data_IF_421743464801
#
_entry.id   IF_421743464801
#
_cell.length_a   1.000
_cell.length_b   1.000
_cell.length_c   1.000
_cell.angle_alpha   90.00
_cell.angle_beta   90.00
_cell.angle_gamma   90.00
#
_symmetry.space_group_name_H-M   'P 1'
#
loop_
_entity.id
_entity.type
_entity.pdbx_description
1 polymer ?
#
# COMPACT_ATOMS: atom_id res chain seq x y z
N UNK A 1 -30.36 -44.54 -6.56
CA UNK A 1 -29.22 -43.39 -6.11
C UNK A 1 -29.47 -42.10 -6.70
N UNK A 2 -30.00 -40.82 -6.47
CA UNK A 2 -30.10 -39.65 -6.75
C UNK A 2 -28.63 -38.80 -6.57
N UNK A 3 -28.34 -38.60 -7.75
CA UNK A 3 -27.30 -38.37 -7.46
C UNK A 3 -27.07 -36.57 -7.62
N UNK A 4 -26.98 -35.61 -7.21
CA UNK A 4 -26.99 -34.73 -6.83
C UNK A 4 -26.28 -33.89 -8.42
N UNK A 5 -26.91 -32.82 -8.36
CA UNK A 5 -25.89 -31.78 -9.32
C UNK A 5 -26.31 -30.43 -8.51
N UNK A 6 -24.99 -29.89 -7.96
CA UNK A 6 -25.06 -28.78 -7.85
C UNK A 6 -24.81 -27.80 -8.66
N UNK A 7 -24.58 -27.85 -10.39
CA UNK A 7 -23.68 -27.27 -10.97
C UNK A 7 -25.18 -26.34 -12.31
N UNK A 8 -26.29 -26.67 -12.40
CA UNK A 8 -26.86 -25.67 -13.45
C UNK A 8 -27.79 -25.00 -12.45
N UNK A 9 -27.29 -23.63 -12.11
CA UNK A 9 -28.91 -23.16 -11.80
C UNK A 9 -29.67 -23.10 -12.90
N UNK A 10 -30.80 -23.56 -13.05
CA UNK A 10 -31.83 -23.31 -14.31
C UNK A 10 -31.77 -22.19 -14.76
N UNK A 11 -31.52 -22.77 -16.11
CA UNK A 11 -31.07 -20.99 -17.01
C UNK A 11 -32.65 -20.01 -16.83
N UNK A 12 -34.15 -20.94 -16.11
CA UNK A 12 -35.32 -19.66 -15.57
C UNK A 12 -34.76 -18.78 -13.90
N UNK A 13 -33.86 -19.52 -13.50
CA UNK A 13 -33.17 -19.09 -12.20
C UNK A 13 -32.15 -17.92 -13.01
N UNK A 14 -31.52 -18.41 -13.66
CA UNK A 14 -30.52 -17.37 -14.90
C UNK A 14 -31.43 -15.99 -15.39
N UNK A 15 -32.62 -16.19 -15.60
CA UNK A 15 -33.19 -15.37 -16.28
C UNK A 15 -34.08 -14.35 -15.06
N UNK A 16 -34.32 -14.91 -14.07
CA UNK A 16 -34.85 -14.42 -12.71
C UNK A 16 -33.80 -13.88 -12.40
N UNK A 17 -32.73 -14.18 -11.86
CA UNK A 17 -31.63 -13.69 -11.76
C UNK A 17 -31.08 -11.74 -11.98
N UNK A 18 -31.26 -12.16 -13.25
CA UNK A 18 -31.26 -11.28 -14.45
C UNK A 18 -31.85 -10.13 -14.33
N UNK A 19 -33.60 -10.19 -13.84
CA UNK A 19 -34.01 -9.01 -13.68
C UNK A 19 -33.99 -8.85 -12.49
N UNK A 20 -33.85 -9.74 -11.38
CA UNK A 20 -33.57 -9.17 -9.88
C UNK A 20 -32.34 -7.59 -10.03
N UNK A 21 -31.37 -8.23 -10.72
CA UNK A 21 -30.18 -7.29 -10.82
C UNK A 21 -30.35 -5.96 -11.47
N UNK A 22 -31.61 -6.23 -12.58
CA UNK A 22 -32.05 -4.99 -13.08
C UNK A 22 -32.56 -3.85 -12.12
N UNK A 23 -33.71 -4.63 -11.05
CA UNK A 23 -34.25 -4.11 -10.45
C UNK A 23 -33.66 -3.36 -9.41
N UNK A 24 -32.44 -4.07 -8.97
CA UNK A 24 -31.45 -3.45 -7.45
C UNK A 24 -31.09 -1.97 -8.11
N UNK A 25 -30.36 -2.49 -9.72
CA UNK A 25 -30.40 -1.21 -10.11
C UNK A 25 -31.31 0.26 -10.24
N UNK A 26 -32.36 -0.18 -11.26
CA UNK A 26 -33.17 1.20 -10.84
C UNK A 26 -33.29 1.64 -9.79
N UNK A 27 -33.43 0.51 -8.35
CA UNK A 27 -33.65 1.15 -6.52
C UNK A 27 -32.25 1.79 -6.65
N UNK A 28 -31.12 1.37 -6.95
CA UNK A 28 -29.96 2.51 -7.01
C UNK A 28 -29.82 3.49 -7.25
N UNK A 29 -30.22 4.05 -8.77
CA UNK A 29 -30.64 5.05 -9.20
C UNK A 29 -31.52 5.87 -8.94
N UNK A 30 -32.43 5.06 -8.16
CA UNK A 30 -33.71 6.49 -7.19
C UNK A 30 -33.36 6.60 -6.08
N UNK A 31 -32.36 5.80 -5.57
CA UNK A 31 -31.64 6.53 -4.09
C UNK A 31 -30.34 7.80 -4.71
N UNK A 32 -29.89 7.48 -6.01
CA UNK A 32 -29.25 8.53 -6.13
C UNK A 32 -29.52 9.74 -6.89
N UNK A 33 -30.86 9.36 -7.12
CA UNK A 33 -32.12 10.74 -7.74
C UNK A 33 -32.30 11.35 -6.36
N UNK A 34 -32.50 10.63 -5.11
CA UNK A 34 -33.20 11.16 -3.85
C UNK A 34 -32.51 12.14 -3.40
N UNK A 35 -30.76 11.57 -3.47
CA UNK A 35 -29.29 12.11 -2.58
C UNK A 35 -29.46 13.06 -3.67
N UNK A 36 -29.15 13.67 -5.09
CA UNK A 36 -29.29 14.42 -6.12
C UNK A 36 -29.70 15.13 -5.74
N UNK A 37 -30.96 15.58 -4.47
CA UNK A 37 -32.00 16.45 -4.57
C UNK A 37 -31.13 17.54 -3.55
N UNK A 38 -30.29 16.70 -2.88
CA UNK A 38 -29.64 17.56 -1.45
C UNK A 38 -28.74 18.27 -1.73
N UNK A 39 -28.55 18.19 -3.52
CA UNK A 39 -27.40 19.22 -3.49
C UNK A 39 -25.87 18.79 -2.61
N UNK A 40 -25.71 18.02 -2.39
CA UNK A 40 -24.34 18.03 -1.28
C UNK A 40 -22.99 17.48 -2.27
N UNK A 41 -21.88 17.23 -1.81
CA UNK A 41 -21.01 16.61 -3.07
C UNK A 41 -20.69 15.08 -3.38
N UNK A 42 -21.17 14.37 -2.16
CA UNK A 42 -22.02 13.33 -1.89
C UNK A 42 -22.91 12.76 -3.55
N UNK A 43 -24.08 13.69 -3.43
CA UNK A 43 -24.85 13.75 -4.29
C UNK A 43 -24.34 13.98 -5.38
N UNK A 44 -23.40 14.33 -5.75
CA UNK A 44 -22.77 14.38 -7.92
C UNK A 44 -22.04 13.15 -7.86
N UNK A 45 -21.47 12.49 -6.74
CA UNK A 45 -21.17 11.47 -7.00
C UNK A 45 -21.83 10.27 -7.11
N UNK A 46 -22.98 10.30 -6.65
CA UNK A 46 -23.99 9.08 -6.28
C UNK A 46 -25.07 9.11 -8.29
N UNK A 47 -25.11 10.28 -8.49
CA UNK A 47 -25.82 10.69 -9.56
C UNK A 47 -24.88 10.32 -11.17
N UNK A 48 -23.59 11.18 -10.95
CA UNK A 48 -22.48 9.82 -11.77
C UNK A 48 -22.43 8.45 -11.74
N UNK A 49 -22.44 8.03 -10.61
CA UNK A 49 -22.28 6.37 -10.30
C UNK A 49 -23.82 5.58 -10.87
N UNK A 50 -24.90 6.64 -11.24
CA UNK A 50 -26.20 6.34 -11.31
C UNK A 50 -25.95 6.60 -13.04
N UNK A 51 -25.69 7.14 -13.79
CA UNK A 51 -25.21 7.33 -14.90
C UNK A 51 -24.44 6.06 -15.82
N UNK A 52 -23.42 5.92 -14.78
CA UNK A 52 -22.99 4.61 -15.61
C UNK A 52 -23.59 3.50 -15.41
N UNK A 53 -24.53 3.22 -14.19
CA UNK A 53 -24.86 2.05 -13.76
C UNK A 53 -26.09 1.66 -14.37
N UNK A 54 -26.36 2.96 -15.01
CA UNK A 54 -28.35 3.00 -16.25
C UNK A 54 -28.48 2.00 -17.51
N UNK A 55 -27.17 2.26 -18.41
CA UNK A 55 -26.84 1.15 -19.22
C UNK A 55 -26.82 -0.83 -18.96
N UNK A 56 -26.67 -1.06 -17.67
CA UNK A 56 -26.40 -1.97 -16.92
C UNK A 56 -27.42 -2.51 -16.98
N UNK A 57 -28.94 -1.96 -16.75
CA UNK A 57 -30.16 -2.20 -16.36
C UNK A 57 -30.39 -2.79 -17.70
N UNK A 58 -30.71 -2.39 -18.52
CA UNK A 58 -31.09 -2.79 -19.89
C UNK A 58 -30.06 -3.68 -20.40
N UNK A 59 -28.92 -4.07 -19.93
CA UNK A 59 -28.01 -5.11 -20.30
C UNK A 59 -28.34 -6.19 -19.78
N UNK A 60 -29.08 -6.00 -18.47
CA UNK A 60 -29.35 -7.16 -17.50
C UNK A 60 -30.46 -7.85 -17.96
N UNK A 61 -32.14 -6.57 -18.33
CA UNK A 61 -33.02 -7.03 -18.51
C UNK A 61 -33.02 -7.49 -20.29
N UNK A 62 -31.86 -7.21 -20.93
CA UNK A 62 -31.84 -7.89 -22.73
C UNK A 62 -31.06 -9.25 -22.36
N UNK A 63 -30.76 -9.22 -21.19
CA UNK A 63 -29.93 -11.33 -21.04
C UNK A 63 -31.44 -11.55 -20.95
N UNK A 64 -32.32 -10.97 -19.34
CA UNK A 64 -32.95 -11.90 -19.09
C UNK A 64 -34.48 -12.04 -20.53
N UNK A 65 -34.31 -11.45 -21.43
CA UNK A 65 -35.06 -11.59 -22.36
C UNK A 65 -34.67 -12.49 -23.04
N UNK A 66 -33.33 -12.42 -23.70
CA UNK A 66 -32.95 -13.65 -24.47
C UNK A 66 -33.20 -15.04 -24.16
N UNK A 67 -33.46 -15.35 -22.64
CA UNK A 67 -33.05 -16.50 -21.88
C UNK A 67 -34.39 -17.00 -21.52
N UNK A 68 -35.76 -16.19 -21.73
CA UNK A 68 -36.95 -16.44 -21.84
C UNK A 68 -37.57 -16.81 -23.02
N UNK A 69 -37.14 -15.75 -23.90
CA UNK A 69 -37.22 -15.99 -25.85
C UNK A 69 -37.29 -17.55 -26.31
N UNK A 70 -36.17 -18.04 -25.52
CA UNK A 70 -35.50 -19.38 -26.12
C UNK A 70 -35.90 -20.38 -25.55
N UNK A 71 -37.12 -20.17 -24.33
CA UNK A 71 -37.98 -21.11 -23.26
C UNK A 71 -39.14 -20.51 -24.05
N UNK A 72 -39.46 -19.89 -25.56
CA UNK A 72 -40.69 -19.75 -25.72
C UNK A 72 -41.77 -19.09 -24.94
N UNK A 73 -40.92 -18.83 -23.91
CA UNK A 73 -42.02 -17.55 -23.07
C UNK A 73 -42.38 -16.19 -23.93
N UNK A 74 -43.52 -15.77 -23.61
CA UNK A 74 -44.12 -14.56 -24.11
C UNK A 74 -43.16 -13.25 -23.73
N UNK A 75 -42.44 -12.88 -24.67
CA UNK A 75 -41.29 -11.50 -24.65
C UNK A 75 -42.28 -10.19 -24.91
N UNK A 76 -43.05 -10.56 -25.73
CA UNK A 76 -43.41 -9.60 -27.18
C UNK A 76 -43.76 -8.29 -26.20
N UNK A 77 -44.38 -8.29 -25.13
CA UNK A 77 -44.35 -6.73 -24.35
C UNK A 77 -43.16 -6.11 -24.19
N UNK A 78 -42.32 -6.61 -23.98
CA UNK A 78 -40.68 -6.21 -23.25
C UNK A 78 -40.32 -5.94 -25.13
N UNK A 79 -40.61 -6.46 -26.40
CA UNK A 79 -39.77 -6.53 -27.70
C UNK A 79 -40.55 -4.84 -28.21
N UNK A 80 -41.98 -5.10 -27.75
CA UNK A 80 -42.44 -3.98 -28.33
C UNK A 80 -42.32 -2.14 -27.41
N UNK A 81 -41.94 -2.21 -26.31
CA UNK A 81 -41.35 -1.40 -25.56
C UNK A 81 -39.97 -1.02 -25.43
N UNK A 82 -39.07 -1.63 -25.82
CA UNK A 82 -37.58 -1.54 -25.97
C UNK A 82 -37.23 -0.68 -27.19
N UNK A 83 -38.05 -0.44 -27.98
CA UNK A 83 -37.25 0.86 -29.03
C UNK A 83 -37.69 2.13 -28.64
N UNK A 84 -38.54 2.21 -27.55
CA UNK A 84 -39.43 3.55 -27.46
C UNK A 84 -39.09 3.53 -26.01
N UNK A 85 -38.20 3.18 -25.62
CA UNK A 85 -37.54 4.01 -24.26
C UNK A 85 -36.30 4.73 -23.88
N UNK A 86 -36.37 5.49 -23.33
CA UNK A 86 -35.14 6.27 -22.98
C UNK A 86 -33.90 5.30 -22.61
N UNK A 87 -32.99 5.53 -23.50
CA UNK A 87 -31.58 4.35 -23.28
C UNK A 87 -30.52 5.42 -22.41
N UNK A 88 -30.86 7.03 -22.06
CA UNK A 88 -30.00 7.68 -21.44
C UNK A 88 -30.93 7.97 -20.17
N UNK A 89 -29.78 8.12 -19.25
CA UNK A 89 -30.71 8.88 -17.59
C UNK A 89 -30.15 10.45 -17.57
N UNK A 90 -29.81 10.77 -18.43
CA UNK A 90 -29.87 12.50 -18.64
C UNK A 90 -30.91 13.00 -19.40
N UNK A 91 -31.35 13.94 -18.66
CA UNK A 91 -32.40 15.23 -18.95
C UNK A 91 -31.03 16.24 -19.41
N UNK A 92 -30.96 16.56 -20.46
CA UNK A 92 -30.48 18.00 -20.70
C UNK A 92 -30.77 19.02 -20.32
N UNK A 93 -30.83 19.76 -18.65
CA UNK A 93 -31.78 20.71 -18.76
C UNK A 93 -31.37 22.04 -19.36
N UNK A 94 -32.10 23.35 -19.42
CA UNK A 94 -32.09 24.02 -20.10
C UNK A 94 -30.91 25.32 -19.23
N UNK A 95 -30.77 24.72 -17.83
CA UNK A 95 -29.79 25.45 -17.24
C UNK A 95 -28.45 24.34 -17.23
N UNK A 96 -27.76 24.95 -17.93
CA UNK A 96 -25.74 24.43 -18.05
C UNK A 96 -25.35 23.19 -17.97
N UNK A 97 -25.63 23.44 -16.09
CA UNK A 97 -24.93 22.08 -15.23
C UNK A 97 -25.41 21.47 -14.53
N UNK A 98 -26.27 21.23 -14.18
CA UNK A 98 -27.28 20.68 -13.36
C UNK A 98 -27.35 19.18 -14.22
N UNK A 99 -26.79 18.42 -13.96
CA UNK A 99 -26.67 16.82 -14.32
C UNK A 99 -28.12 15.96 -13.96
N UNK A 100 -29.11 15.76 -13.85
CA UNK A 100 -29.88 15.34 -12.89
C UNK A 100 -30.48 13.62 -13.87
N UNK A 101 -31.47 12.93 -12.43
CA UNK A 101 -31.53 11.60 -13.11
C UNK A 101 -33.23 11.48 -13.99
N UNK A 102 -33.33 11.34 -14.92
CA UNK A 102 -34.76 11.46 -15.09
C UNK A 102 -35.64 10.57 -14.95
N UNK A 103 -36.55 10.68 -14.08
CA UNK A 103 -37.51 10.09 -13.55
C UNK A 103 -38.15 9.19 -15.11
N UNK A 104 -38.67 9.62 -16.00
CA UNK A 104 -39.19 9.06 -17.14
C UNK A 104 -38.82 7.66 -17.22
N UNK A 105 -37.12 7.89 -17.35
CA UNK A 105 -36.10 6.57 -17.90
C UNK A 105 -36.06 5.50 -16.84
N UNK A 106 -36.22 5.90 -15.33
CA UNK A 106 -36.28 5.10 -14.94
C UNK A 106 -37.82 4.29 -14.55
N UNK A 107 -38.79 5.11 -14.87
CA UNK A 107 -40.05 4.20 -15.13
C UNK A 107 -40.58 3.49 -16.13
N UNK A 108 -39.59 4.06 -17.46
CA UNK A 108 -39.57 2.24 -18.34
C UNK A 108 -38.89 1.54 -18.31
N UNK A 109 -37.87 1.55 -17.48
CA UNK A 109 -37.21 0.99 -17.22
C UNK A 109 -37.99 -0.47 -15.92
N UNK A 110 -38.74 0.39 -15.18
CA UNK A 110 -39.64 -0.27 -14.53
C UNK A 110 -40.47 -1.25 -15.12
N UNK A 111 -41.51 -0.44 -15.92
CA UNK A 111 -42.42 -1.00 -16.55
C UNK A 111 -41.21 -2.05 -17.88
N UNK A 112 -40.63 -2.18 -18.49
CA UNK A 112 -39.55 -3.29 -19.02
C UNK A 112 -39.59 -4.63 -18.12
N UNK A 113 -39.48 -4.16 -16.63
CA UNK A 113 -39.34 -5.29 -15.84
C UNK A 113 -40.14 -5.40 -15.28
N UNK A 114 -41.60 -5.01 -15.46
CA UNK A 114 -43.11 -5.52 -15.16
C UNK A 114 -42.95 -6.96 -16.13
N UNK A 115 -43.13 -6.13 -17.41
CA UNK A 115 -43.53 -6.86 -18.88
C UNK A 115 -42.58 -8.57 -18.78
N UNK A 116 -41.04 -8.44 -17.93
CA UNK A 116 -40.65 -9.45 -18.39
C UNK A 116 -41.09 -10.26 -17.03
N UNK A 117 -41.37 -9.43 -16.16
CA UNK A 117 -41.89 -10.51 -14.80
C UNK A 117 -42.82 -11.40 -15.40
N UNK A 118 -44.12 -10.79 -16.00
CA UNK A 118 -45.07 -11.25 -16.96
C UNK A 118 -45.20 -12.70 -17.60
N UNK A 119 -43.83 -12.71 -17.81
CA UNK A 119 -43.25 -13.90 -19.10
C UNK A 119 -43.31 -14.81 -18.24
N UNK A 120 -42.95 -14.39 -16.46
CA UNK A 120 -42.31 -15.91 -15.61
C UNK A 120 -43.73 -16.37 -15.12
N UNK A 121 -44.79 -16.75 -15.33
CA UNK A 121 -45.53 -16.87 -14.34
C UNK A 121 -45.46 -18.19 -13.56
N UNK A 122 -45.66 -18.24 -12.17
CA UNK A 122 -45.40 -19.04 -11.00
C UNK A 122 -44.18 -18.85 -10.67
N UNK A 123 -42.93 -18.00 -10.98
CA UNK A 123 -41.59 -17.90 -9.91
C UNK A 123 -41.79 -17.74 -8.89
N UNK A 124 -40.95 -18.23 -8.08
CA UNK A 124 -41.11 -18.06 -6.34
C UNK A 124 -39.69 -17.00 -6.54
N UNK A 125 -40.71 -15.96 -6.76
CA UNK A 125 -39.69 -14.60 -6.72
C UNK A 125 -38.31 -14.33 -5.14
N UNK A 126 -39.28 -14.97 -4.28
CA UNK A 126 -38.53 -14.71 -2.73
C UNK A 126 -37.77 -16.16 -2.70
N UNK A 127 -38.11 -17.15 -3.30
CA UNK A 127 -36.62 -17.86 -3.08
C UNK A 127 -35.80 -18.09 -4.20
N UNK A 128 -35.73 -17.47 -5.37
CA UNK A 128 -34.85 -17.05 -6.00
C UNK A 128 -33.96 -16.10 -5.66
N UNK A 129 -34.60 -14.42 -5.30
CA UNK A 129 -33.60 -13.92 -4.75
C UNK A 129 -33.38 -14.54 -2.73
N UNK A 130 -33.59 -14.81 -2.54
CA UNK A 130 -32.81 -15.29 -1.25
C UNK A 130 -31.71 -16.30 -2.02
N UNK A 131 -31.58 -17.20 -2.84
CA UNK A 131 -30.66 -17.90 -3.65
C UNK A 131 -29.94 -17.17 -4.35
N UNK A 132 -30.00 -15.57 -4.95
CA UNK A 132 -29.31 -14.98 -6.17
C UNK A 132 -29.04 -13.49 -4.78
N UNK A 133 -29.22 -13.37 -3.69
CA UNK A 133 -28.81 -12.57 -3.04
C UNK A 133 -27.01 -12.18 -2.98
N UNK A 134 -26.74 -13.11 -2.92
CA UNK A 134 -24.94 -12.97 -2.99
C UNK A 134 -24.70 -12.85 -4.42
N UNK A 135 -25.29 -12.97 -5.38
CA UNK A 135 -25.62 -11.99 -7.05
C UNK A 135 -25.81 -10.68 -7.50
N UNK A 136 -26.74 -10.98 -6.72
CA UNK A 136 -27.34 -9.54 -6.86
C UNK A 136 -26.84 -8.49 -5.80
N UNK A 137 -25.80 -8.57 -4.74
CA UNK A 137 -25.53 -7.89 -4.41
C UNK A 137 -23.60 -7.78 -4.75
N UNK A 138 -23.84 -8.57 -6.26
CA UNK A 138 -22.35 -8.68 -6.36
C UNK A 138 -21.68 -7.63 -7.24
N UNK A 139 -22.09 -6.77 -7.92
CA UNK A 139 -21.87 -6.44 -9.17
C UNK A 139 -21.38 -4.56 -8.66
N UNK A 140 -20.92 -4.58 -7.26
CA UNK A 140 -20.79 -3.18 -6.58
C UNK A 140 -19.06 -3.18 -6.35
N UNK A 141 -18.67 -5.17 -6.12
CA UNK A 141 -17.71 -5.73 -5.80
C UNK A 141 -16.52 -5.43 -6.65
N UNK A 142 -16.57 -5.75 -8.03
CA UNK A 142 -15.91 -5.65 -8.95
C UNK A 142 -15.23 -4.07 -9.48
N UNK A 143 -15.94 -3.19 -8.77
CA UNK A 143 -15.42 -1.65 -8.84
C UNK A 143 -14.64 -1.27 -7.69
N UNK A 144 -15.22 -2.15 -6.69
CA UNK A 144 -14.39 -1.81 -5.32
C UNK A 144 -12.94 -2.47 -5.42
N UNK A 145 -12.75 -3.71 -5.96
CA UNK A 145 -11.71 -4.68 -6.41
C UNK A 145 -11.05 -3.43 -7.85
N UNK A 146 -11.09 -3.20 -8.71
CA UNK A 146 -10.58 -2.42 -9.23
C UNK A 146 -9.88 -1.50 -9.10
N UNK A 147 -10.62 -0.19 -8.01
CA UNK A 147 -9.99 0.42 -7.39
C UNK A 147 -8.48 0.14 -6.62
N UNK A 148 -8.84 -1.18 -5.78
CA UNK A 148 -7.10 -1.38 -5.48
C UNK A 148 -6.67 -2.22 -6.17
N UNK A 149 -6.67 -2.78 -6.88
CA UNK A 149 -6.06 -3.32 -8.15
C UNK A 149 -5.34 -2.13 -8.58
N UNK A 150 -6.14 -1.05 -8.85
CA UNK A 150 -5.39 0.02 -9.32
C UNK A 150 -4.36 1.01 -8.65
N UNK A 151 -5.00 1.23 -7.72
CA UNK A 151 -3.86 1.93 -6.00
C UNK A 151 -2.62 0.94 -6.02
N UNK A 152 -3.14 -0.32 -6.38
CA UNK A 152 -2.04 -1.39 -5.76
C UNK A 152 -0.68 -1.10 -7.34
N UNK A 153 -1.43 -1.19 -8.19
CA UNK A 153 -0.35 -0.51 -9.47
C UNK A 153 0.17 0.80 -9.64
N UNK A 154 -0.06 1.58 -8.85
CA UNK A 154 0.30 3.25 -8.82
C UNK A 154 0.94 3.13 -7.89
N UNK A 155 0.53 2.23 -6.61
CA UNK A 155 2.09 2.21 -5.21
C UNK A 155 3.11 1.51 -5.88
N UNK A 156 3.19 0.53 -6.65
CA UNK A 156 4.13 -0.17 -6.84
C UNK A 156 4.82 0.34 -7.62
N UNK A 157 4.49 0.93 -8.84
CA UNK A 157 5.38 1.91 -9.99
C UNK A 157 5.76 3.22 -9.33
N UNK A 158 5.03 3.88 -8.15
CA UNK A 158 5.35 5.16 -7.51
C UNK A 158 7.23 4.39 -6.63
N UNK A 159 7.11 3.64 -5.98
CA UNK A 159 7.87 2.94 -5.17
C UNK A 159 8.75 2.57 -6.51
N UNK A 160 8.85 1.80 -7.13
CA UNK A 160 10.05 1.59 -8.59
C UNK A 160 10.70 2.99 -8.74
N UNK A 161 9.48 4.57 -9.34
CA UNK A 161 10.49 5.38 -9.20
C UNK A 161 10.85 5.92 -8.32
N UNK A 162 10.78 6.07 -7.28
CA UNK A 162 11.56 6.54 -5.78
C UNK A 162 12.55 5.87 -6.05
N UNK A 163 12.54 4.57 -6.18
CA UNK A 163 14.02 3.70 -6.14
C UNK A 163 14.84 3.99 -7.35
N UNK A 164 14.42 4.05 -8.23
CA UNK A 164 15.22 4.19 -9.41
C UNK A 164 15.89 6.18 -9.24
N UNK A 165 15.16 6.92 -8.71
CA UNK A 165 15.20 8.03 -8.52
C UNK A 165 16.44 8.44 -7.38
N UNK A 166 16.27 7.37 -6.10
CA UNK A 166 17.35 7.38 -5.06
C UNK A 166 18.63 6.32 -5.66
N UNK A 167 18.70 5.66 -7.27
CA UNK A 167 20.01 5.49 -7.62
C UNK A 167 20.46 6.32 -8.57
N UNK A 168 19.49 7.31 -8.60
CA UNK A 168 20.51 8.48 -9.33
C UNK A 168 21.26 9.79 -8.22
N UNK A 169 20.56 9.89 -7.11
CA UNK A 169 21.52 10.32 -6.62
C UNK A 169 22.42 9.77 -6.37
N UNK A 170 23.85 10.70 -6.43
CA UNK A 170 25.61 10.52 -6.39
C UNK A 170 25.67 10.31 -5.21
N UNK A 171 26.10 9.18 -5.30
CA UNK A 171 26.29 8.79 -3.48
C UNK A 171 27.54 9.58 -3.61
N UNK A 172 27.95 10.43 -2.74
CA UNK A 172 28.92 11.09 -2.46
C UNK A 172 30.49 9.71 -2.55
N UNK A 173 31.36 9.30 -3.38
CA UNK A 173 32.21 8.60 -2.77
C UNK A 173 32.50 9.05 -1.45
N UNK A 174 32.78 8.30 -0.73
CA UNK A 174 33.65 8.56 0.81
C UNK A 174 34.83 8.54 0.21
N UNK A 175 35.29 9.99 0.64
CA UNK A 175 36.93 10.19 0.40
C UNK A 175 37.80 9.34 0.84
N UNK A 176 38.76 8.08 0.47
CA UNK A 176 39.27 7.03 1.16
C UNK A 176 40.20 7.89 1.85
N UNK A 177 40.36 8.85 1.88
CA UNK A 177 41.30 9.87 2.96
C UNK A 177 40.40 10.21 4.04
N UNK A 178 39.31 10.62 4.36
CA UNK A 178 38.10 10.76 5.41
C UNK A 178 38.01 9.52 5.66
N UNK A 179 37.43 8.14 5.10
CA UNK A 179 38.11 6.91 5.99
C UNK A 179 38.87 6.79 7.01
N UNK A 180 40.77 6.84 6.43
CA UNK A 180 41.77 6.76 6.65
C UNK A 180 41.99 7.87 7.92
N UNK A 181 41.30 9.08 7.56
CA UNK A 181 41.85 9.83 8.99
C UNK A 181 40.58 9.56 10.49
N UNK A 182 39.24 8.44 9.95
CA UNK A 182 38.75 8.01 10.68
C UNK A 182 38.81 6.79 11.59
N UNK A 183 39.71 5.95 10.98
CA UNK A 183 40.51 4.69 11.66
C UNK A 183 41.84 4.97 12.53
N UNK A 184 42.31 6.39 12.19
CA UNK A 184 43.66 6.58 12.71
C UNK A 184 43.58 7.48 14.02
N UNK A 185 42.11 7.88 14.04
CA UNK A 185 41.45 9.08 15.25
C UNK A 185 41.04 7.58 15.86
N UNK A 186 40.21 6.54 15.87
CA UNK A 186 39.84 5.71 16.36
C UNK A 186 41.50 4.36 16.88
N UNK A 187 42.37 4.36 16.34
CA UNK A 187 43.64 3.74 16.85
C UNK A 187 43.99 4.75 18.08
N UNK A 188 44.16 6.34 17.66
CA UNK A 188 45.01 7.45 19.04
C UNK A 188 43.77 7.05 20.54
N UNK A 189 42.39 7.00 19.98
CA UNK A 189 41.67 7.34 20.82
C UNK A 189 41.86 5.62 21.72
N UNK A 190 41.91 4.89 21.19
CA UNK A 190 41.90 3.41 21.91
C UNK A 190 43.48 3.75 22.15
N UNK A 191 44.75 3.84 22.44
CA UNK A 191 46.16 4.06 22.87
C UNK A 191 45.73 4.78 23.89
N UNK A 192 45.07 6.24 24.09
CA UNK A 192 45.14 6.83 24.97
C UNK A 192 44.23 6.33 25.87
N UNK A 193 42.83 5.38 26.07
CA UNK A 193 42.46 4.49 27.02
C UNK A 193 43.21 3.67 27.99
N UNK A 194 44.29 2.96 27.19
CA UNK A 194 45.12 1.76 27.56
C UNK A 194 46.32 2.54 28.40
N UNK A 195 46.79 3.74 27.97
CA UNK A 195 47.20 4.81 28.81
C UNK A 195 47.04 5.03 30.59
N UNK A 196 45.58 5.25 30.41
CA UNK A 196 45.13 5.74 31.45
C UNK A 196 44.64 4.71 32.37
N UNK A 197 44.13 3.49 31.34
CA UNK A 197 43.97 2.24 32.54
C UNK A 197 45.58 1.53 32.82
N UNK A 198 46.37 1.79 32.09
CA UNK A 198 47.61 0.74 32.24
C UNK A 198 48.05 2.11 33.39
N UNK A 199 48.01 3.01 33.93
CA UNK A 199 48.76 4.36 34.47
C UNK A 199 47.66 3.81 36.13
N UNK A 200 46.47 4.00 35.85
CA UNK A 200 45.46 3.76 37.07
C UNK A 200 45.92 2.23 37.33
N UNK A 201 46.20 1.03 36.48
CA UNK A 201 46.35 -0.30 37.27
C UNK A 201 47.81 -0.29 37.94
N UNK A 202 48.67 0.31 37.10
CA UNK A 202 50.15 0.50 38.29
C UNK A 202 50.18 1.17 39.55
N UNK A 203 49.55 2.15 39.69
CA UNK A 203 49.25 3.23 40.32
C UNK A 203 50.90 2.77 41.44
N UNK A 204 50.92 2.65 42.71
CA UNK A 204 51.99 2.90 43.58
C UNK A 204 53.14 1.63 43.45
N UNK A 205 52.65 0.65 42.59
CA UNK A 205 53.17 -0.59 42.27
C UNK A 205 54.39 -0.95 41.52
N UNK A 206 55.14 -1.85 42.01
CA UNK A 206 56.36 -2.04 40.89
C UNK A 206 56.27 -3.39 40.14
N UNK A 207 55.24 -3.17 39.40
CA UNK A 207 54.85 -4.24 37.98
C UNK A 207 55.88 -4.16 37.02
N UNK A 208 57.13 -4.68 36.78
CA UNK A 208 57.78 -4.51 35.18
C UNK A 208 57.44 -4.53 34.03
N UNK A 209 56.31 -5.90 33.54
CA UNK A 209 55.43 -5.65 32.65
C UNK A 209 55.07 -4.36 32.38
N UNK A 210 53.73 -4.07 33.04
CA UNK A 210 53.22 -3.20 32.85
C UNK A 210 53.84 -1.74 33.06
N UNK A 211 54.64 -1.33 33.47
CA UNK A 211 54.96 -0.49 33.37
C UNK A 211 56.36 -0.03 31.96
N UNK A 212 56.67 -1.57 31.52
CA UNK A 212 57.36 -1.24 30.12
C UNK A 212 56.00 -0.91 29.46
N UNK A 213 54.98 -1.88 29.20
CA UNK A 213 53.68 -1.77 28.50
C UNK A 213 53.53 -0.03 28.31
N UNK A 214 53.07 0.42 29.48
CA UNK A 214 53.02 1.94 29.59
C UNK A 214 53.73 2.40 28.93
N UNK A 215 55.07 2.64 29.20
CA UNK A 215 56.30 3.54 28.50
C UNK A 215 56.00 3.48 27.03
N UNK A 216 55.93 2.20 27.27
CA UNK A 216 55.79 1.91 25.36
C UNK A 216 54.93 2.74 24.58
N UNK A 217 53.49 2.29 25.38
CA UNK A 217 52.22 2.87 24.78
C UNK A 217 52.43 4.81 24.68
N UNK A 218 52.94 5.40 25.91
CA UNK A 218 53.31 7.11 26.07
C UNK A 218 54.06 7.34 24.63
N UNK A 219 55.23 6.69 24.40
CA UNK A 219 55.93 7.15 23.52
C UNK A 219 55.50 7.06 21.98
N UNK A 220 54.74 6.06 22.00
CA UNK A 220 53.84 5.66 20.33
C UNK A 220 52.86 6.70 20.65
N UNK A 221 52.38 7.50 21.36
CA UNK A 221 51.58 8.54 21.52
C UNK A 221 52.28 9.59 21.17
N UNK A 222 53.37 9.95 21.22
CA UNK A 222 54.17 11.52 21.38
C UNK A 222 54.05 12.04 22.54
N UNK A 223 53.97 10.98 23.32
CA UNK A 223 54.02 11.58 25.10
C UNK A 223 55.55 11.30 25.33
N UNK A 224 56.30 11.58 25.06
CA UNK A 224 57.80 11.32 25.27
C UNK A 224 58.38 12.15 26.28
N UNK A 225 57.97 13.35 27.05
CA UNK A 225 58.28 14.17 28.19
C UNK A 225 57.68 13.25 29.15
N UNK A 226 56.65 12.88 29.17
CA UNK A 226 55.83 12.20 30.22
C UNK A 226 56.62 10.90 30.07
N UNK A 227 56.61 9.72 29.08
CA UNK A 227 57.04 8.97 29.22
C UNK A 227 58.45 8.88 30.00
N UNK A 228 59.39 9.82 30.15
CA UNK A 228 60.72 10.18 30.66
C UNK A 228 60.40 10.23 31.81
N UNK A 229 59.39 11.27 32.42
CA UNK A 229 59.54 11.81 33.82
C UNK A 229 58.74 10.28 34.54
N UNK A 230 58.14 9.89 33.66
CA UNK A 230 57.59 8.33 34.45
C UNK A 230 58.59 7.27 34.55
N UNK A 231 59.53 7.20 33.79
CA UNK A 231 60.95 6.28 33.86
C UNK A 231 61.57 6.32 35.09
N UNK A 232 61.94 8.07 35.29
CA UNK A 232 62.52 8.13 36.76
C UNK A 232 62.01 8.55 37.10
N UNK A 233 61.15 8.39 37.68
CA UNK A 233 60.11 7.94 38.88
C UNK A 233 60.11 6.71 39.37
N UNK A 234 59.42 5.92 38.28
CA UNK A 234 59.53 4.71 38.31
C UNK A 234 61.00 4.13 38.49
N UNK A 235 62.08 4.40 38.41
CA UNK A 235 63.73 3.83 38.63
C UNK A 235 63.60 4.30 39.97
N UNK A 236 63.68 5.25 40.71
CA UNK A 236 63.49 5.54 41.75
C UNK A 236 62.92 5.06 43.13
N UNK A 237 61.87 4.60 42.20
CA UNK A 237 61.38 3.85 43.83
C UNK A 237 60.93 2.63 43.60
N UNK A 238 61.18 1.70 42.52
CA UNK A 238 61.16 0.25 42.13
C UNK A 238 62.23 -0.90 41.76
N UNK A 239 63.75 0.31 41.37
CA UNK A 239 64.61 0.10 41.16
C UNK A 239 64.83 0.46 39.52
N UNK A 240 66.21 -0.11 39.36
CA UNK A 240 66.57 -0.02 37.83
C UNK A 240 65.79 -0.92 36.40
N UNK A 241 65.23 -0.53 35.82
CA UNK A 241 64.42 -1.56 34.73
C UNK A 241 65.05 -1.34 33.02
N UNK A 242 65.83 -1.44 32.59
CA UNK A 242 66.76 -1.19 31.54
C UNK A 242 65.74 -1.05 30.30
N UNK A 243 64.82 -1.60 30.40
CA UNK A 243 63.38 -1.86 29.03
C UNK A 243 62.91 -0.46 29.60
N UNK A 244 62.57 -0.38 30.42
CA UNK A 244 61.53 1.15 30.80
C UNK A 244 62.45 2.30 30.21
N UNK A 245 63.83 2.57 30.25
CA UNK A 245 64.63 3.39 30.12
C UNK A 245 64.76 3.56 28.69
N UNK A 246 65.15 1.87 28.58
CA UNK A 246 65.24 2.35 26.40
C UNK A 246 63.97 2.71 25.88
N UNK A 247 63.04 2.33 26.48
CA UNK A 247 61.78 2.92 25.66
C UNK A 247 61.80 4.56 25.54
N UNK A 248 62.04 4.73 26.99
CA UNK A 248 61.64 6.48 27.47
C UNK A 248 62.68 7.32 26.46
N UNK A 249 63.81 6.58 26.26
CA UNK A 249 65.28 7.47 25.69
C UNK A 249 64.97 7.47 24.11
N UNK A 250 63.87 6.80 23.75
CA UNK A 250 63.22 6.41 22.02
C UNK A 250 63.27 7.98 21.62
N UNK A 251 63.74 8.21 20.27
CA UNK A 251 63.53 9.28 19.43
C UNK A 251 62.14 10.02 19.22
N UNK A 252 61.77 11.24 19.92
CA UNK A 252 60.02 11.24 19.07
C UNK A 252 60.32 11.54 18.47
N UNK A 253 59.55 11.38 17.19
CA UNK A 253 58.76 11.39 15.85
C UNK A 253 57.85 12.11 15.82
N UNK A 254 58.25 13.21 15.56
CA UNK A 254 57.28 14.45 15.08
C UNK A 254 56.69 14.03 13.95
N UNK A 255 55.74 13.56 13.95
CA UNK A 255 54.66 13.12 13.00
C UNK A 255 54.30 14.89 12.66
N UNK A 256 54.63 15.45 11.17
CA UNK A 256 53.86 16.81 11.18
C UNK A 256 52.45 16.77 10.85
#
# INVERSE_FOLDING_TARGET
>A
MYRDAPAQLDERDVAVGSILIGEALIASCERARRLGQAHSPEAWRAIRDAHDDFPEIWRSLDRARQVLAQRGANVIGYDELRPHVRTRLATLGDAVDVVCVDPGALDDARRATDELKLAVPGADWAAIERRTSGLVHAPLIRRRRNRLVVGGLVLVFAVAVLAWAASLVPHERPNPRDAMRREIADIVQLRRLKIVELQAALGDRCDPPRARELTKQMMMDGRGEEARRFASVYTERCGEDLVVLRWASAPIHQWP
#
